data_IF_037109614540
#
_entry.id   IF_037109614540
#
_cell.length_a   1.000
_cell.length_b   1.000
_cell.length_c   1.000
_cell.angle_alpha   90.00
_cell.angle_beta   90.00
_cell.angle_gamma   90.00
#
_symmetry.space_group_name_H-M   'P 1'
#
loop_
_entity.id
_entity.type
_entity.pdbx_description
1 polymer ?
#
# COMPACT_ATOMS: atom_id res chain seq x y z
N UNK A 1 -0.19 18.53 16.72
CA UNK A 1 0.83 17.57 15.52
C UNK A 1 1.11 16.61 16.41
N UNK A 2 1.84 16.14 17.47
CA UNK A 2 1.90 15.29 18.48
C UNK A 2 0.85 14.00 18.35
N UNK A 3 -0.06 14.57 18.47
CA UNK A 3 -1.31 13.17 19.11
C UNK A 3 -1.22 12.60 17.81
N UNK A 4 -1.83 13.32 16.24
CA UNK A 4 -2.06 12.72 15.19
C UNK A 4 -1.01 12.03 14.70
N UNK A 5 0.38 12.19 15.05
CA UNK A 5 1.61 11.42 14.26
C UNK A 5 1.58 9.92 15.38
N UNK A 6 1.00 10.48 16.39
CA UNK A 6 0.87 9.03 17.76
C UNK A 6 0.07 8.26 16.82
N UNK A 7 -1.56 8.65 16.88
CA UNK A 7 -2.35 7.48 16.10
C UNK A 7 -2.08 7.08 13.93
N UNK A 8 -1.16 7.95 13.70
CA UNK A 8 -0.77 6.96 12.56
C UNK A 8 0.01 6.41 12.61
N UNK A 9 1.18 6.34 13.57
CA UNK A 9 1.97 4.98 13.98
C UNK A 9 1.30 4.10 14.39
N UNK A 10 0.42 4.19 15.17
CA UNK A 10 -0.57 2.94 15.73
C UNK A 10 -1.50 2.82 14.48
N UNK A 11 -2.08 3.45 14.03
CA UNK A 11 -2.47 2.91 12.93
C UNK A 11 -2.14 1.77 12.02
N UNK A 12 -0.56 2.30 11.72
CA UNK A 12 0.43 1.68 10.47
C UNK A 12 0.84 -0.19 11.61
N UNK A 13 0.78 0.18 12.95
CA UNK A 13 1.57 -0.73 13.73
C UNK A 13 -0.26 -2.04 13.02
N UNK A 14 -1.18 -1.49 13.29
CA UNK A 14 -2.27 -2.08 13.62
C UNK A 14 -2.24 -2.69 11.82
N UNK A 15 -2.63 -1.95 10.91
CA UNK A 15 -2.03 -2.64 9.82
C UNK A 15 -0.93 -3.84 9.53
N UNK A 16 -0.03 -3.60 9.97
CA UNK A 16 0.88 -4.40 10.06
C UNK A 16 1.18 -5.48 11.25
N UNK A 17 0.47 -5.56 12.14
CA UNK A 17 0.27 -6.61 13.17
C UNK A 17 -0.77 -7.96 12.78
N UNK A 18 -2.04 -7.19 11.71
CA UNK A 18 -2.96 -8.26 11.60
C UNK A 18 -2.62 -8.89 10.57
N UNK A 19 -3.05 -9.96 10.33
CA UNK A 19 -2.75 -11.18 9.16
C UNK A 19 -3.30 -10.54 7.67
N UNK A 20 -4.47 -9.81 8.15
CA UNK A 20 -5.43 -9.21 7.24
C UNK A 20 -4.16 -7.56 6.14
N UNK A 21 -3.46 -7.14 6.50
CA UNK A 21 -2.77 -6.37 5.82
C UNK A 21 -1.87 -6.66 5.23
N UNK A 22 -1.33 -8.07 5.80
CA UNK A 22 0.14 -8.92 4.80
C UNK A 22 -0.64 -9.58 3.50
N UNK A 23 -2.24 -9.86 3.97
CA UNK A 23 -2.83 -10.47 2.94
C UNK A 23 -2.93 -9.51 1.64
N UNK A 24 -3.28 -8.25 2.22
CA UNK A 24 -4.15 -7.18 0.97
C UNK A 24 -2.55 -6.78 0.68
N UNK A 25 -1.16 -6.31 1.36
CA UNK A 25 0.57 -6.26 1.02
C UNK A 25 0.20 -7.48 -0.31
N UNK A 26 0.59 -8.42 -0.03
CA UNK A 26 0.95 -9.93 -0.54
C UNK A 26 -0.08 -9.58 -2.17
N UNK A 27 -1.29 -9.31 -2.20
CA UNK A 27 -1.51 -9.92 -2.83
C UNK A 27 -1.59 -8.50 -4.25
N UNK A 28 -1.74 -7.54 -3.45
CA UNK A 28 -1.28 -6.23 -4.28
C UNK A 28 0.27 -6.70 -4.96
N UNK A 29 1.12 -7.14 -4.15
CA UNK A 29 2.33 -7.24 -5.07
C UNK A 29 2.57 -8.42 -6.31
N UNK A 30 1.34 -9.27 -6.05
CA UNK A 30 1.26 -10.72 -6.94
C UNK A 30 0.13 -10.47 -8.00
N UNK A 31 -0.75 -9.13 -7.57
CA UNK A 31 -0.89 -8.76 -8.88
C UNK A 31 -0.30 -7.81 -9.48
N UNK A 32 0.45 -6.86 -9.27
CA UNK A 32 1.27 -6.04 -9.99
C UNK A 32 2.48 -6.74 -10.33
N UNK A 33 2.95 -7.83 -9.92
CA UNK A 33 4.00 -8.77 -10.96
C UNK A 33 3.41 -9.37 -11.96
N UNK A 34 2.22 -10.01 -11.84
CA UNK A 34 1.31 -11.04 -12.56
C UNK A 34 1.09 -10.16 -13.58
N UNK A 35 1.00 -8.70 -13.95
CA UNK A 35 0.26 -7.67 -15.01
C UNK A 35 1.29 -7.40 -15.28
N UNK A 36 2.33 -6.90 -14.90
CA UNK A 36 3.76 -6.54 -14.92
C UNK A 36 4.69 -7.03 -16.46
N UNK A 37 4.70 -8.59 -15.47
CA UNK A 37 5.59 -9.30 -16.55
C UNK A 37 4.89 -10.40 -17.64
N UNK A 38 3.47 -10.02 -17.85
CA UNK A 38 2.35 -10.85 -18.58
C UNK A 38 2.53 -9.70 -19.76
N UNK A 39 2.64 -8.18 -19.19
CA UNK A 39 3.06 -7.05 -20.23
C UNK A 39 3.97 -7.16 -20.65
N UNK A 40 5.02 -7.41 -20.02
CA UNK A 40 6.21 -7.01 -20.26
C UNK A 40 6.62 -8.43 -21.79
N UNK A 41 6.07 -9.41 -21.65
CA UNK A 41 6.52 -10.63 -22.24
C UNK A 41 5.54 -10.56 -23.44
N UNK A 42 4.52 -10.10 -23.53
CA UNK A 42 3.86 -9.58 -24.72
C UNK A 42 4.41 -8.40 -25.74
N UNK A 43 5.14 -7.24 -25.14
CA UNK A 43 5.13 -6.25 -26.22
C UNK A 43 7.04 -6.76 -26.36
N UNK A 44 7.69 -7.70 -25.62
CA UNK A 44 9.52 -7.42 -25.81
C UNK A 44 10.35 -6.45 -25.67
N UNK A 45 9.43 -5.83 -24.68
CA UNK A 45 10.48 -4.45 -24.51
C UNK A 45 10.89 -4.26 -22.94
N UNK A 46 11.81 -4.33 -22.58
CA UNK A 46 12.55 -4.28 -20.84
C UNK A 46 11.77 -2.85 -20.75
N UNK A 47 10.99 -2.14 -20.48
CA UNK A 47 10.63 -0.72 -20.40
C UNK A 47 9.39 -1.01 -18.67
N UNK A 48 9.30 -0.12 -17.88
CA UNK A 48 8.51 0.13 -16.97
C UNK A 48 7.03 1.32 -17.19
N UNK A 49 6.96 1.40 -18.21
CA UNK A 49 5.58 1.97 -18.65
C UNK A 49 4.47 1.10 -18.29
N UNK A 50 4.33 -0.13 -19.14
CA UNK A 50 3.24 -0.90 -18.50
C UNK A 50 3.18 -1.08 -16.91
N UNK A 51 4.12 -1.20 -16.59
CA UNK A 51 3.49 -1.24 -14.96
C UNK A 51 2.97 0.30 -14.30
N UNK A 52 3.33 1.19 -14.92
CA UNK A 52 2.89 2.37 -14.48
C UNK A 52 1.27 2.85 -15.17
N UNK A 53 1.26 2.57 -16.04
CA UNK A 53 0.11 2.52 -16.88
C UNK A 53 -0.99 1.72 -15.86
N UNK A 54 -0.98 0.72 -15.39
CA UNK A 54 -1.78 -0.56 -14.81
C UNK A 54 -2.01 0.04 -12.96
N UNK A 55 -0.69 0.59 -12.17
CA UNK A 55 -1.09 1.66 -11.93
C UNK A 55 -2.01 2.21 -11.13
N UNK A 56 -2.79 2.91 -11.82
CA UNK A 56 -3.93 3.76 -11.61
C UNK A 56 -4.91 2.73 -11.43
N UNK A 57 -5.49 1.94 -12.24
CA UNK A 57 -6.20 0.86 -12.25
C UNK A 57 -6.59 0.04 -11.00
N UNK A 58 -5.07 -0.50 -10.39
CA UNK A 58 -4.34 -1.35 -8.86
C UNK A 58 -5.03 -0.69 -8.35
N UNK A 59 -4.40 1.09 -7.73
CA UNK A 59 -4.79 1.87 -7.28
C UNK A 59 -6.16 2.11 -6.33
N UNK A 60 -7.33 2.26 -7.73
CA UNK A 60 -8.72 2.17 -7.79
C UNK A 60 -9.53 0.66 -6.52
N UNK A 61 -8.80 -0.05 -6.84
CA UNK A 61 -9.52 -0.89 -5.97
C UNK A 61 -8.84 -1.57 -4.60
N UNK A 62 -7.34 -0.84 -4.66
CA UNK A 62 -6.00 -0.99 -3.46
C UNK A 62 -6.64 0.07 -2.14
N UNK A 63 -6.93 1.13 -2.77
CA UNK A 63 -6.94 2.21 -1.95
C UNK A 63 -8.15 2.20 -0.70
N UNK A 64 -9.55 1.81 -1.16
CA UNK A 64 -10.60 2.10 -0.81
C UNK A 64 -10.60 0.50 0.38
N UNK A 65 -9.97 -0.53 -0.44
CA UNK A 65 -9.80 -2.16 0.37
C UNK A 65 -8.73 -1.95 1.89
N UNK A 66 -7.39 -1.33 1.67
CA UNK A 66 -7.18 -0.60 2.41
C UNK A 66 -7.90 0.32 3.25
N UNK A 67 -8.60 1.48 3.15
CA UNK A 67 -9.19 2.38 3.85
C UNK A 67 -10.76 1.74 4.68
N UNK A 68 -11.32 1.14 3.57
CA UNK A 68 -12.06 0.20 4.73
C UNK A 68 -11.90 -0.94 5.49
N UNK A 69 -10.75 -1.23 5.62
CA UNK A 69 -9.96 -2.30 6.34
C UNK A 69 -9.86 -1.56 7.85
N UNK A 70 -9.56 -0.18 7.89
CA UNK A 70 -8.93 0.35 8.85
C UNK A 70 -10.58 0.73 9.47
N UNK A 71 -11.35 1.17 8.83
CA UNK A 71 -12.87 1.13 9.30
C UNK A 71 -13.55 0.34 9.77
N UNK A 72 -13.43 -1.02 9.10
CA UNK A 72 -13.97 -2.08 9.85
C UNK A 72 -13.46 -3.24 10.95
N UNK A 73 -11.86 -2.55 11.07
CA UNK A 73 -11.41 -3.31 12.39
C UNK A 73 -12.15 -2.01 13.46
N UNK A 74 -12.01 -1.06 13.22
CA UNK A 74 -12.17 -0.16 14.48
C UNK A 74 -13.77 -0.60 15.14
N UNK A 75 -14.30 -0.48 13.76
CA UNK A 75 -16.20 -0.57 14.38
C UNK A 75 -16.30 -2.11 14.60
N UNK A 76 -15.73 -3.16 13.98
CA UNK A 76 -15.70 -4.52 14.89
C UNK A 76 -15.23 -4.66 15.92
N UNK A 77 -13.72 -3.79 16.61
CA UNK A 77 -13.73 -3.94 17.81
C UNK A 77 -13.79 -3.14 18.95
N UNK A 78 -14.84 -2.40 18.71
CA UNK A 78 -15.70 -1.16 19.46
C UNK A 78 -14.20 -0.14 19.57
N UNK A 79 -13.51 -0.03 19.01
CA UNK A 79 -12.13 0.84 19.36
C UNK A 79 -13.01 2.27 19.09
N UNK A 80 -14.12 2.91 18.57
CA UNK A 80 -13.99 3.86 17.56
C UNK A 80 -14.83 4.59 18.74
N UNK A 81 -15.49 3.83 20.08
CA UNK A 81 -15.98 4.34 21.13
C UNK A 81 -15.51 4.43 22.17
N UNK A 82 -13.98 4.21 21.97
CA UNK A 82 -12.86 4.19 22.67
C UNK A 82 -12.19 5.96 22.57
N UNK A 83 -12.04 5.56 20.97
CA UNK A 83 -10.94 6.66 20.47
C UNK A 83 -11.92 8.39 20.80
N UNK A 84 -13.53 8.13 20.53
CA UNK A 84 -14.37 9.11 20.76
C UNK A 84 -14.63 9.86 22.29
N UNK A 85 -14.45 8.74 23.25
CA UNK A 85 -14.11 8.89 24.33
C UNK A 85 -13.19 9.70 24.95
N UNK A 86 -12.14 9.54 24.41
CA UNK A 86 -10.73 10.26 24.79
C UNK A 86 -10.68 12.30 24.58
N UNK A 87 -10.02 12.90 24.76
CA UNK A 87 -9.86 14.23 24.55
C UNK A 87 -9.46 14.56 23.23
N UNK A 88 -9.69 13.95 21.88
CA UNK A 88 -8.99 14.10 20.58
C UNK A 88 -10.03 14.81 19.93
N UNK A 89 -9.32 16.04 19.12
CA UNK A 89 -10.49 16.29 18.13
C UNK A 89 -10.62 15.47 16.95
N UNK A 90 -11.61 15.50 15.98
CA UNK A 90 -12.49 14.49 15.23
C UNK A 90 -11.56 14.70 13.98
N UNK A 91 -10.99 15.91 13.89
CA UNK A 91 -9.82 16.55 12.31
C UNK A 91 -8.50 15.65 13.07
N UNK A 92 -7.87 15.57 14.42
CA UNK A 92 -6.65 14.80 14.64
C UNK A 92 -6.81 13.48 14.35
N UNK A 93 -7.90 12.72 14.74
CA UNK A 93 -8.65 11.18 14.39
C UNK A 93 -8.50 10.91 12.53
N UNK A 94 -9.02 12.11 11.74
CA UNK A 94 -8.88 11.77 10.60
C UNK A 94 -7.52 11.67 10.02
N UNK A 95 -7.18 12.60 10.18
CA UNK A 95 -5.39 12.98 9.73
C UNK A 95 -4.97 12.10 10.14
N UNK A 96 -4.77 11.67 11.24
CA UNK A 96 -3.75 10.25 11.87
C UNK A 96 -4.32 9.00 11.49
N UNK A 97 -5.90 8.54 11.33
CA UNK A 97 -6.30 7.51 9.98
C UNK A 97 -5.72 7.58 8.31
N UNK A 98 -5.72 9.24 8.31
CA UNK A 98 -5.29 8.57 6.86
C UNK A 98 -4.12 8.85 6.30
N UNK A 99 -3.28 9.54 7.72
CA UNK A 99 -1.75 9.16 6.81
C UNK A 99 -1.30 7.78 7.48
N UNK A 100 -1.74 7.39 8.17
CA UNK A 100 -1.59 5.89 8.90
C UNK A 100 -1.65 4.72 7.41
N UNK A 101 -3.09 4.97 6.89
CA UNK A 101 -3.34 4.33 5.42
C UNK A 101 -2.36 4.87 4.33
N UNK A 102 -1.82 6.20 4.22
CA UNK A 102 -0.69 6.31 3.33
C UNK A 102 0.07 5.97 3.39
N UNK A 103 1.08 6.12 4.70
CA UNK A 103 2.13 5.26 4.65
C UNK A 103 1.93 4.06 4.31
N UNK A 104 0.78 2.96 4.63
CA UNK A 104 0.82 1.84 4.30
C UNK A 104 0.59 1.91 3.24
N UNK A 105 -0.06 2.15 2.05
CA UNK A 105 0.47 2.53 0.82
C UNK A 105 1.78 3.06 -0.13
N UNK A 106 2.58 3.32 0.82
CA UNK A 106 3.56 3.84 0.31
C UNK A 106 4.96 2.61 0.61
N UNK A 107 4.49 2.03 1.87
CA UNK A 107 5.22 0.61 2.29
C UNK A 107 4.63 -0.10 1.07
N UNK A 108 3.20 0.00 0.19
CA UNK A 108 3.66 -1.08 -0.97
C UNK A 108 3.98 -0.83 -2.08
N UNK A 109 4.20 0.64 -2.23
CA UNK A 109 4.84 0.89 -3.19
C UNK A 109 6.36 0.73 -3.29
N UNK A 110 7.07 1.31 -2.23
CA UNK A 110 8.57 0.38 -1.74
C UNK A 110 8.51 -1.10 -1.99
N UNK A 111 7.53 -1.39 -2.02
CA UNK A 111 7.64 -3.32 -1.82
C UNK A 111 7.51 -3.61 -3.28
N UNK A 112 7.00 -2.94 -4.17
CA UNK A 112 7.29 -3.02 -5.55
C UNK A 112 8.63 -2.41 -6.45
N UNK A 113 9.06 -1.80 -5.41
CA UNK A 113 10.69 -1.38 -6.29
C UNK A 113 11.78 -2.43 -6.75
N UNK A 114 11.97 -3.45 -5.81
CA UNK A 114 12.19 -4.76 -6.68
C UNK A 114 12.14 -4.94 -7.94
N UNK A 115 11.29 -5.31 -8.55
CA UNK A 115 10.71 -5.07 -10.06
C UNK A 115 11.93 -4.65 -10.54
N UNK A 116 11.84 -3.27 -10.74
CA UNK A 116 12.56 -2.35 -11.62
C UNK A 116 13.89 -2.58 -11.56
N UNK A 117 14.35 -2.71 -10.42
CA UNK A 117 15.51 -2.72 -10.00
C UNK A 117 15.89 -4.58 -10.91
N UNK A 118 15.07 -5.59 -10.65
CA UNK A 118 15.51 -6.68 -10.99
C UNK A 118 15.74 -6.56 -13.02
N UNK A 119 14.26 -5.43 -13.28
CA UNK A 119 14.44 -5.21 -14.68
C UNK A 119 15.75 -4.38 -15.00
N UNK A 120 16.94 -3.87 -14.48
CA UNK A 120 17.63 -2.82 -14.93
C UNK A 120 18.16 -3.98 -14.83
N UNK A 121 18.89 -4.59 -13.69
CA UNK A 121 20.17 -5.66 -13.68
C UNK A 121 19.80 -6.70 -14.71
N UNK A 122 18.35 -7.30 -15.02
CA UNK A 122 18.51 -8.04 -16.52
C UNK A 122 19.03 -6.92 -17.41
N UNK A 123 18.41 -6.07 -17.85
CA UNK A 123 19.05 -5.35 -18.91
C UNK A 123 19.84 -4.82 -18.61
N UNK A 124 20.97 -5.29 -17.79
CA UNK A 124 22.25 -4.70 -17.58
C UNK A 124 23.00 -5.94 -17.87
N UNK A 125 22.58 -7.47 -17.92
CA UNK A 125 23.05 -8.33 -18.85
C UNK A 125 22.94 -8.52 -20.04
N UNK A 126 22.58 -7.02 -20.56
CA UNK A 126 22.81 -7.28 -22.19
C UNK A 126 24.03 -5.75 -22.56
N UNK A 127 25.39 -6.23 -22.36
CA UNK A 127 26.50 -5.71 -22.94
C UNK A 127 26.76 -6.78 -23.71
N UNK A 128 25.91 -6.21 -24.91
CA UNK A 128 26.63 -6.08 -26.51
C UNK A 128 25.80 -7.00 -27.34
N UNK A 129 26.23 -6.71 -28.54
CA UNK A 129 26.26 -5.53 -29.25
C UNK A 129 25.44 -4.27 -29.57
#
# INVERSE_FOLDING_TARGET
MKASLTVARRELKALLDTPTGYVLLVVFLVVNGFLFFRQAYLTNTASLRPMLDLFPWLFLFFVPAVAMRTLAEDTRSGQLEVLLSQPLTEFELLLGKYLGAAFFLWIALLATVPIPIGLSLASEAAWGP
#
